data_IF_106190169411
#
_entry.id   IF_106190169411
#
_cell.length_a   1.000
_cell.length_b   1.000
_cell.length_c   1.000
_cell.angle_alpha   90.00
_cell.angle_beta   90.00
_cell.angle_gamma   90.00
#
_symmetry.space_group_name_H-M   'P 1'
#
loop_
_entity.id
_entity.type
_entity.pdbx_description
1 polymer ?
#
# COMPACT_ATOMS: atom_id res chain seq x y z
N UNK A 1 -16.30 3.31 19.06
CA UNK A 1 -17.29 3.55 17.72
C UNK A 1 -16.26 4.88 17.18
N UNK A 2 -16.56 5.39 17.24
CA UNK A 2 -16.45 6.65 16.09
C UNK A 2 -14.82 6.63 15.65
N UNK A 3 -13.85 6.49 16.30
CA UNK A 3 -12.77 6.60 15.95
C UNK A 3 -12.23 5.11 15.18
N UNK A 4 -12.63 4.38 15.15
CA UNK A 4 -12.73 2.90 14.54
C UNK A 4 -13.31 2.95 13.19
N UNK A 5 -14.97 3.74 13.14
CA UNK A 5 -15.39 3.73 12.21
C UNK A 5 -14.82 4.55 10.93
N UNK A 6 -13.81 6.15 11.32
CA UNK A 6 -13.44 7.11 11.00
C UNK A 6 -12.18 6.07 10.38
N UNK A 7 -11.37 5.52 11.28
CA UNK A 7 -10.23 4.43 10.58
C UNK A 7 -10.57 3.71 9.46
N UNK A 8 -11.27 2.63 9.67
CA UNK A 8 -12.04 1.71 8.58
C UNK A 8 -12.43 2.82 7.08
N UNK A 9 -13.42 3.87 7.45
CA UNK A 9 -13.49 4.80 6.54
C UNK A 9 -12.02 5.08 5.56
N UNK A 10 -11.48 5.52 6.35
CA UNK A 10 -10.26 6.23 5.33
C UNK A 10 -9.24 5.61 5.45
N UNK A 11 -9.02 4.28 5.89
CA UNK A 11 -7.75 3.64 5.96
C UNK A 11 -7.76 2.24 4.75
N UNK A 12 -9.09 2.33 4.95
CA UNK A 12 -9.45 1.02 3.95
C UNK A 12 -9.31 1.47 2.54
N UNK A 13 -9.84 2.17 2.15
CA UNK A 13 -10.22 2.83 0.82
C UNK A 13 -8.38 2.97 0.34
N UNK A 14 -7.59 3.55 1.04
CA UNK A 14 -6.23 4.29 0.44
C UNK A 14 -5.26 3.06 0.51
N UNK A 15 -5.65 1.57 1.21
CA UNK A 15 -4.63 0.73 1.32
C UNK A 15 -5.48 -0.50 -0.23
N UNK A 16 -6.50 -0.02 -0.15
CA UNK A 16 -7.27 -1.01 -1.57
C UNK A 16 -6.85 0.19 -2.96
N UNK A 17 -6.66 1.13 -2.83
CA UNK A 17 -6.62 2.60 -3.84
C UNK A 17 -4.74 1.98 -4.12
N UNK A 18 -3.97 1.54 -3.30
CA UNK A 18 -2.24 1.09 -3.13
C UNK A 18 -2.22 0.15 -4.02
N UNK A 19 -3.11 -0.71 -3.25
CA UNK A 19 -3.37 -2.19 -4.05
C UNK A 19 -3.58 -2.73 -5.12
N UNK A 20 -4.59 -1.82 -6.06
CA UNK A 20 -5.22 -1.18 -7.23
C UNK A 20 -3.77 -1.31 -8.51
N UNK A 21 -3.39 -0.01 -7.57
CA UNK A 21 -2.23 0.77 -8.23
C UNK A 21 -0.90 -0.17 -8.54
N UNK A 22 -0.54 -0.69 -7.77
CA UNK A 22 0.36 -2.07 -7.67
C UNK A 22 -0.16 -2.69 -8.65
N UNK A 23 -1.38 -3.07 -8.24
CA UNK A 23 -1.70 -4.45 -9.12
C UNK A 23 -1.81 -4.12 -11.04
N UNK A 24 -2.60 -3.12 -11.01
CA UNK A 24 -2.33 -2.50 -12.43
C UNK A 24 -0.91 -2.30 -13.33
N UNK A 25 -0.47 -1.58 -12.08
CA UNK A 25 1.43 -1.12 -12.88
C UNK A 25 1.94 -2.85 -12.74
N UNK A 26 1.92 -4.07 -11.91
CA UNK A 26 2.39 -5.15 -12.66
C UNK A 26 1.52 -5.77 -13.63
N UNK A 27 0.47 -5.57 -14.05
CA UNK A 27 -0.20 -6.00 -15.00
C UNK A 27 -0.13 -5.30 -16.33
N UNK A 28 0.28 -3.97 -16.39
CA UNK A 28 0.92 -3.67 -17.16
C UNK A 28 2.18 -4.12 -18.43
N UNK A 29 2.71 -4.91 -17.59
CA UNK A 29 3.54 -5.63 -18.86
C UNK A 29 4.84 -4.50 -18.64
N UNK A 30 4.97 -3.77 -18.31
CA UNK A 30 5.95 -2.53 -18.19
C UNK A 30 7.41 -2.53 -17.49
N UNK A 31 7.02 -3.43 -16.37
CA UNK A 31 7.59 -3.56 -14.87
C UNK A 31 8.73 -4.68 -15.19
N UNK A 32 10.09 -4.32 -15.60
CA UNK A 32 10.78 -5.44 -15.34
C UNK A 32 11.03 -5.64 -13.75
N UNK A 33 11.23 -7.15 -14.10
CA UNK A 33 11.43 -7.90 -12.61
C UNK A 33 9.85 -8.14 -12.02
N UNK A 34 8.80 -8.15 -12.60
CA UNK A 34 7.17 -8.11 -12.36
C UNK A 34 7.50 -9.48 -10.69
N UNK A 35 8.48 -10.46 -11.12
CA UNK A 35 8.01 -11.68 -9.99
C UNK A 35 8.49 -11.39 -8.78
N UNK A 36 10.03 -10.84 -8.91
CA UNK A 36 10.56 -9.75 -7.45
C UNK A 36 9.32 -8.54 -7.04
N UNK A 37 8.96 -8.04 -7.79
CA UNK A 37 8.32 -6.83 -6.67
C UNK A 37 6.83 -7.55 -6.25
N UNK A 38 5.81 -8.24 -6.92
CA UNK A 38 5.48 -9.23 -6.81
C UNK A 38 5.32 -10.08 -5.07
N UNK A 39 6.77 -10.34 -4.93
CA UNK A 39 7.14 -11.42 -3.90
C UNK A 39 7.32 -10.48 -2.47
N UNK A 40 8.31 -9.08 -2.65
CA UNK A 40 8.70 -8.27 -2.49
C UNK A 40 7.27 -7.38 -1.16
N UNK A 41 6.65 -7.38 -2.14
CA UNK A 41 4.94 -6.82 -1.49
C UNK A 41 4.73 -7.59 -1.02
N UNK A 42 4.13 -8.73 -1.76
CA UNK A 42 3.55 -10.01 -0.73
C UNK A 42 4.16 -10.04 0.74
N UNK A 43 5.21 -9.85 0.56
CA UNK A 43 6.00 -10.38 1.54
C UNK A 43 5.72 -10.36 2.90
N UNK A 44 5.78 -9.25 3.25
CA UNK A 44 5.29 -8.52 4.74
C UNK A 44 3.67 -9.24 5.22
N UNK A 45 2.63 -9.32 4.22
CA UNK A 45 1.84 -10.51 4.97
C UNK A 45 1.73 -11.67 5.14
N UNK A 46 3.52 -12.32 4.94
CA UNK A 46 3.84 -13.66 6.05
C UNK A 46 3.98 -13.09 7.66
N UNK A 47 4.72 -12.17 7.97
CA UNK A 47 5.20 -11.50 9.35
C UNK A 47 3.78 -11.32 9.93
N UNK A 48 4.01 -12.01 11.31
CA UNK A 48 3.03 -12.03 12.09
C UNK A 48 2.76 -10.56 12.57
N UNK A 49 1.07 -10.39 12.41
CA UNK A 49 1.07 -8.47 13.13
C UNK A 49 1.51 -8.30 14.12
N UNK A 50 1.92 -9.09 15.65
CA UNK A 50 2.37 -8.87 16.72
C UNK A 50 4.18 -8.14 16.63
N UNK A 51 4.79 -9.57 15.63
CA UNK A 51 6.14 -8.85 14.85
C UNK A 51 6.41 -7.56 14.53
N UNK A 52 5.38 -7.21 13.57
CA UNK A 52 4.85 -6.20 12.77
C UNK A 52 4.95 -4.96 14.09
N UNK A 53 4.00 -5.12 14.48
CA UNK A 53 3.93 -3.94 15.19
C UNK A 53 4.56 -3.49 16.21
N UNK A 54 5.69 -4.52 16.49
CA UNK A 54 6.43 -4.47 17.57
C UNK A 54 7.83 -3.36 17.17
N UNK A 55 8.07 -4.30 15.46
CA UNK A 55 9.13 -4.16 14.24
C UNK A 55 8.96 -2.48 14.52
N UNK A 56 7.44 -1.78 13.91
CA UNK A 56 7.30 -0.63 13.39
C UNK A 56 6.79 0.62 14.67
N UNK A 57 7.04 -0.17 15.71
CA UNK A 57 7.15 0.45 16.97
C UNK A 57 8.36 1.21 17.75
N UNK A 58 9.27 0.09 17.01
CA UNK A 58 10.86 0.54 17.39
C UNK A 58 11.28 1.41 16.07
N UNK A 59 10.99 1.65 14.70
CA UNK A 59 11.06 2.35 14.06
C UNK A 59 10.42 3.90 14.07
N UNK A 60 9.15 3.66 14.57
CA UNK A 60 8.50 5.00 15.60
C UNK A 60 9.19 5.75 16.49
N UNK A 61 9.81 5.49 16.82
CA UNK A 61 10.69 5.73 18.51
C UNK A 61 11.71 6.71 17.74
N UNK A 62 11.13 8.00 18.60
CA UNK A 62 12.32 9.36 18.68
C UNK A 62 13.57 9.25 19.16
N UNK A 63 13.95 8.40 20.17
CA UNK A 63 15.25 8.28 20.71
C UNK A 63 16.22 7.41 20.25
N UNK A 64 15.65 6.11 19.67
CA UNK A 64 16.71 5.63 18.63
C UNK A 64 16.27 4.91 17.79
N UNK A 65 14.91 5.06 16.81
CA UNK A 65 13.88 4.98 15.99
C UNK A 65 14.55 5.97 14.80
N UNK A 66 14.14 5.04 13.54
CA UNK A 66 14.39 5.91 12.08
C UNK A 66 13.72 7.25 12.54
N UNK A 67 12.46 7.82 13.27
CA UNK A 67 12.42 9.08 12.59
C UNK A 67 13.48 9.72 13.57
N UNK A 68 14.12 9.12 14.45
CA UNK A 68 15.00 10.43 15.78
C UNK A 68 16.31 10.35 14.68
N UNK A 69 16.31 9.47 14.05
CA UNK A 69 17.39 9.72 13.13
C UNK A 69 17.26 10.11 12.53
N UNK A 70 16.22 10.32 11.13
CA UNK A 70 16.08 11.29 10.67
C UNK A 70 16.48 12.77 10.68
N UNK A 71 15.79 12.96 12.17
CA UNK A 71 15.33 14.00 12.89
C UNK A 71 17.07 14.56 13.21
N UNK A 72 17.85 13.70 13.54
CA UNK A 72 18.82 14.17 14.16
C UNK A 72 20.08 14.26 12.40
N UNK A 73 20.03 13.37 11.27
CA UNK A 73 20.21 13.61 10.46
C UNK A 73 20.15 14.90 9.43
N UNK A 74 19.21 15.33 9.38
CA UNK A 74 18.77 16.56 8.82
C UNK A 74 18.45 18.08 10.06
N UNK A 75 18.40 18.07 11.28
CA UNK A 75 18.21 19.13 12.26
C UNK A 75 17.02 19.14 12.29
N UNK A 76 15.88 18.70 11.55
CA UNK A 76 14.41 18.54 11.61
C UNK A 76 14.04 18.28 13.47
N UNK A 77 12.68 18.71 13.70
CA UNK A 77 11.87 18.03 14.75
C UNK A 77 10.59 17.09 13.83
N UNK A 78 10.63 16.17 13.38
CA UNK A 78 9.16 15.04 12.81
C UNK A 78 8.41 15.23 13.75
N UNK A 79 6.80 15.10 13.19
CA UNK A 79 6.08 15.28 14.29
C UNK A 79 5.97 13.27 14.67
N UNK A 80 5.88 13.18 16.29
CA UNK A 80 5.99 11.75 16.83
C UNK A 80 4.85 10.95 17.08
N UNK A 81 4.85 10.47 15.82
CA UNK A 81 3.53 8.94 15.25
C UNK A 81 3.51 8.26 15.98
N UNK A 82 3.75 8.23 17.47
CA UNK A 82 3.12 7.64 18.66
C UNK A 82 2.27 8.40 19.06
N UNK A 83 2.46 9.88 19.09
CA UNK A 83 1.41 10.85 19.37
C UNK A 83 -0.14 10.71 19.50
N UNK A 84 -0.89 11.23 20.50
CA UNK A 84 -2.06 10.77 20.21
C UNK A 84 -3.27 11.01 18.87
N UNK A 85 -2.62 12.43 18.39
CA UNK A 85 -3.00 12.66 16.93
C UNK A 85 -2.37 11.82 15.73
N UNK A 86 -1.47 11.22 15.85
CA UNK A 86 -0.79 10.74 14.86
C UNK A 86 -1.15 9.10 14.76
N UNK A 87 -1.23 8.21 15.84
CA UNK A 87 -1.62 7.23 16.41
C UNK A 87 -2.19 6.30 15.24
N UNK A 88 -3.44 6.74 14.98
CA UNK A 88 -4.84 6.06 14.08
C UNK A 88 -3.61 5.74 12.77
N UNK A 89 -2.64 6.76 12.20
CA UNK A 89 -2.02 7.12 10.97
C UNK A 89 -1.13 5.94 10.74
N UNK A 90 -0.25 5.74 12.10
CA UNK A 90 0.63 4.52 12.33
C UNK A 90 0.37 3.52 12.23
N UNK A 91 -0.77 3.32 12.38
CA UNK A 91 -1.41 1.87 12.83
C UNK A 91 -1.97 1.42 11.33
N UNK A 92 -2.30 2.31 10.58
CA UNK A 92 -3.17 2.38 9.31
C UNK A 92 -1.71 2.51 8.31
N UNK A 93 -0.74 2.58 8.54
CA UNK A 93 0.43 2.52 7.68
C UNK A 93 0.99 0.66 7.90
N UNK A 94 0.87 0.41 9.23
CA UNK A 94 1.53 -1.05 9.48
C UNK A 94 -0.01 -1.87 9.03
N UNK A 95 -0.79 -1.80 9.20
CA UNK A 95 -1.79 -2.75 8.48
C UNK A 95 -1.76 -2.35 6.80
N UNK A 96 -1.61 -1.24 6.19
CA UNK A 96 -1.53 -0.96 5.28
C UNK A 96 -0.30 -1.76 4.50
N UNK A 97 1.27 -2.00 5.00
CA UNK A 97 2.25 -2.54 4.97
C UNK A 97 1.87 -4.11 4.95
N UNK A 98 1.76 -4.91 5.69
CA UNK A 98 1.04 -5.68 6.19
C UNK A 98 -0.31 -6.60 4.85
N UNK A 99 -1.17 -5.51 4.52
CA UNK A 99 -2.52 -5.67 4.17
C UNK A 99 -2.84 -6.08 2.29
N UNK A 100 -1.63 -5.23 1.78
CA UNK A 100 -1.60 -4.04 0.62
C UNK A 100 -1.38 -5.03 -0.42
N UNK A 101 -0.14 -5.66 0.03
CA UNK A 101 -0.04 -7.16 -0.93
C UNK A 101 -0.64 -7.89 -1.37
N UNK A 102 -1.24 -8.54 -0.24
CA UNK A 102 -2.47 -9.57 -0.36
C UNK A 102 -3.33 -9.35 -0.81
N UNK A 103 -4.07 -7.84 -0.95
CA UNK A 103 -5.26 -7.50 -1.73
C UNK A 103 -4.47 -7.16 -3.04
N UNK A 104 -3.42 -6.47 -3.12
CA UNK A 104 -2.70 -6.42 -4.78
C UNK A 104 -2.76 -7.86 -5.59
N UNK A 105 -2.39 -8.59 -5.04
CA UNK A 105 -2.92 -10.21 -5.71
C UNK A 105 -3.95 -10.72 -6.19
N UNK A 106 -5.49 -10.33 -5.01
CA UNK A 106 -6.36 -10.33 -5.53
C UNK A 106 -7.07 -9.30 -6.16
N UNK A 107 -6.47 -8.15 -6.61
CA UNK A 107 -7.00 -7.76 -8.05
C UNK A 107 -6.36 -7.69 -8.93
N UNK A 108 -4.55 -8.34 -9.25
CA UNK A 108 -3.74 -8.49 -10.59
C UNK A 108 -4.09 -9.93 -10.43
N UNK A 109 -5.15 -10.77 -9.95
CA UNK A 109 -5.58 -12.33 -10.05
C UNK A 109 -6.88 -11.66 -10.66
N UNK A 110 -7.45 -11.26 -10.37
CA UNK A 110 -9.04 -10.89 -11.08
C UNK A 110 -8.51 -9.73 -12.59
N UNK A 111 -7.25 -8.98 -12.46
CA UNK A 111 -7.46 -8.41 -13.73
C UNK A 111 -6.84 -8.95 -14.75
N UNK A 112 -5.88 -10.24 -14.99
CA UNK A 112 -5.43 -11.48 -15.25
C UNK A 112 -6.86 -12.01 -16.46
N UNK A 113 -8.15 -12.53 -15.41
CA UNK A 113 -9.02 -12.84 -16.03
C UNK A 113 -9.93 -12.03 -17.44
N UNK A 114 -9.63 -10.55 -17.45
CA UNK A 114 -10.12 -9.78 -18.23
C UNK A 114 -9.37 -10.08 -19.42
N UNK A 115 -10.98 -10.47 -20.87
CA UNK A 115 -10.37 -10.92 -22.19
C UNK A 115 -9.52 -9.92 -22.51
N UNK A 116 -8.11 -10.15 -23.22
CA UNK A 116 -7.07 -8.96 -23.76
C UNK A 116 -7.86 -8.38 -25.32
N UNK A 117 -8.99 -8.58 -25.69
CA UNK A 117 -10.15 -8.25 -26.68
C UNK A 117 -10.94 -7.15 -26.24
N UNK A 118 -11.43 -7.20 -25.09
CA UNK A 118 -11.80 -5.30 -24.08
C UNK A 118 -11.00 -4.25 -24.69
N UNK A 119 -9.72 -4.43 -23.84
CA UNK A 119 -8.36 -3.93 -23.85
C UNK A 119 -7.85 -3.17 -25.06
N UNK A 120 -8.12 -4.24 -26.13
CA UNK A 120 -7.86 -3.89 -28.11
C UNK A 120 -9.02 -2.82 -28.72
N UNK A 121 -10.15 -3.29 -28.36
CA UNK A 121 -11.78 -3.10 -28.63
C UNK A 121 -11.62 -1.00 -27.92
N UNK A 122 -11.17 -1.36 -26.66
CA UNK A 122 -11.22 0.20 -25.76
C UNK A 122 -10.00 1.36 -26.55
N UNK A 123 -8.60 0.44 -27.06
CA UNK A 123 -7.92 1.45 -27.73
C UNK A 123 -8.04 1.57 -29.60
N UNK A 124 -9.12 0.57 -30.09
CA UNK A 124 -10.06 0.96 -31.37
C UNK A 124 -10.78 2.53 -31.11
N UNK A 125 -11.44 2.28 -29.93
CA UNK A 125 -12.68 3.16 -29.85
C UNK A 125 -11.80 4.86 -29.16
N UNK A 126 -10.23 4.54 -28.94
CA UNK A 126 -9.52 5.87 -28.63
C UNK A 126 -9.32 6.07 -27.11
N UNK A 127 -10.09 5.10 -25.93
CA UNK A 127 -9.97 5.06 -24.91
C UNK A 127 -8.57 5.14 -24.38
N UNK A 128 -8.39 6.14 -23.56
CA UNK A 128 -6.95 6.31 -22.60
C UNK A 128 -7.05 5.22 -21.83
N UNK A 129 -5.19 5.24 -21.13
CA UNK A 129 -5.01 4.60 -19.84
C UNK A 129 -6.48 4.29 -18.59
N UNK A 130 -6.29 5.67 -18.63
CA UNK A 130 -7.09 5.84 -17.36
C UNK A 130 -8.80 5.20 -17.39
N UNK A 131 -8.98 5.77 -18.72
CA UNK A 131 -10.68 5.73 -19.28
C UNK A 131 -10.96 3.97 -19.54
N UNK A 132 -9.61 3.47 -19.98
CA UNK A 132 -9.56 1.98 -19.65
C UNK A 132 -9.69 1.29 -18.48
N UNK A 133 -8.95 1.60 -17.61
CA UNK A 133 -9.13 1.43 -15.77
C UNK A 133 -10.58 1.46 -15.18
N UNK A 134 -11.58 2.72 -15.76
CA UNK A 134 -12.53 3.06 -15.15
C UNK A 134 -13.64 2.64 -16.19
N UNK A 135 -13.78 2.04 -16.81
CA UNK A 135 -14.87 1.86 -17.53
C UNK A 135 -15.22 0.32 -17.43
#
# INVERSE_FOLDING_TARGET
LGRVSLFLAVQVPIMLGIALLVALALDSGRLYGRDFFRISIFLPYAVPAVVATLMWGFMYGTRFGLVGDINSALGVSLPDPLSPDLVLASIGNIVTWEFAGYNMLIFYSALRVVPHSLYEAAQIDGAGQIRVITA
#
